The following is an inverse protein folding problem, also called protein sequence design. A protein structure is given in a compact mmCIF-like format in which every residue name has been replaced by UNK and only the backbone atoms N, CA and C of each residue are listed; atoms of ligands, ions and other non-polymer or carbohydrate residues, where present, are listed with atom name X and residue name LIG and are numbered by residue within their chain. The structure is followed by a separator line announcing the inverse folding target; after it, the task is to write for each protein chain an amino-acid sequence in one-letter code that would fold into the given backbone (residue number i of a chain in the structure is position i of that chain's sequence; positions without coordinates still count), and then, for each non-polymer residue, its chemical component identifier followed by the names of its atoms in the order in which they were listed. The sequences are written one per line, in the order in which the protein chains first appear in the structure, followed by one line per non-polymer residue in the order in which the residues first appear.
data_IF_933727406122
#
_entry.id   IF_933727406122
#
_cell.length_a   1.000
_cell.length_b   1.000
_cell.length_c   1.000
_cell.angle_alpha   90.00
_cell.angle_beta   90.00
_cell.angle_gamma   90.00
#
_symmetry.space_group_name_H-M   'P 1'
#
loop_
_entity.id
_entity.type
_entity.pdbx_description
1 polymer ?
#
# COMPACT_ATOMS: atom_id res chain seq x y z
N UNK A 1 -2.38 20.01 -16.75
CA UNK A 1 -3.84 20.68 -16.86
C UNK A 1 -4.77 19.37 -15.63
N UNK A 2 -4.62 18.26 -16.10
CA UNK A 2 -5.60 17.02 -15.99
C UNK A 2 -4.81 16.95 -14.08
N UNK A 3 -3.76 16.90 -13.85
CA UNK A 3 -3.14 16.26 -12.92
C UNK A 3 -3.64 17.41 -11.80
N UNK A 4 -3.28 18.84 -11.79
CA UNK A 4 -3.17 19.77 -11.48
C UNK A 4 -4.79 20.18 -10.93
N UNK A 5 -5.64 19.83 -11.71
CA UNK A 5 -6.80 20.15 -11.59
C UNK A 5 -8.46 18.87 -11.01
N UNK A 6 -7.64 18.13 -11.49
CA UNK A 6 -8.30 17.00 -10.80
C UNK A 6 -8.10 16.21 -9.30
N UNK A 7 -6.46 15.98 -9.30
CA UNK A 7 -5.43 15.98 -8.00
C UNK A 7 -5.22 16.19 -7.11
N UNK A 8 -6.37 16.97 -6.10
CA UNK A 8 -6.06 18.00 -5.11
C UNK A 8 -4.49 18.16 -4.10
N UNK A 9 -4.84 16.67 -3.87
CA UNK A 9 -3.87 16.32 -3.39
C UNK A 9 -2.15 16.08 -4.25
N UNK A 10 -2.05 16.43 -5.21
CA UNK A 10 -0.97 16.46 -6.04
C UNK A 10 0.52 17.02 -5.59
N UNK A 11 -0.04 18.50 -5.71
CA UNK A 11 0.85 19.29 -4.95
C UNK A 11 1.46 19.18 -3.59
N UNK A 12 0.65 19.11 -2.37
CA UNK A 12 0.76 18.69 -1.09
C UNK A 12 1.55 17.47 -0.80
N UNK A 13 1.60 16.46 -1.41
CA UNK A 13 1.91 15.71 -1.45
C UNK A 13 3.29 15.22 -2.43
N UNK A 14 3.66 16.46 -3.27
CA UNK A 14 4.72 16.41 -4.13
C UNK A 14 5.96 17.00 -3.17
N UNK A 15 5.09 18.09 -2.37
CA UNK A 15 6.20 19.22 -1.56
C UNK A 15 6.69 18.32 -0.32
N UNK A 16 5.39 17.12 0.32
CA UNK A 16 5.85 16.46 0.91
C UNK A 16 7.48 15.26 0.46
N UNK A 17 7.15 14.53 -0.41
CA UNK A 17 8.27 13.85 -1.29
C UNK A 17 9.62 14.58 -1.72
N UNK A 18 9.40 15.90 -2.25
CA UNK A 18 10.86 16.53 -1.79
C UNK A 18 11.58 17.25 -0.35
N UNK A 19 10.83 17.04 0.54
CA UNK A 19 11.24 17.53 1.61
C UNK A 19 11.55 16.28 2.28
N UNK A 20 11.25 15.11 2.09
CA UNK A 20 11.76 13.88 2.70
C UNK A 20 12.71 13.11 1.64
N UNK A 21 13.28 13.32 0.43
CA UNK A 21 14.14 12.85 -0.40
C UNK A 21 15.38 13.57 0.36
N UNK A 22 15.75 14.38 0.86
CA UNK A 22 17.45 14.84 1.13
C UNK A 22 18.12 14.08 2.65
N UNK A 23 16.43 14.01 3.41
CA UNK A 23 16.55 13.22 4.55
C UNK A 23 17.32 11.62 4.42
N UNK A 24 15.92 11.11 3.72
CA UNK A 24 15.79 9.84 3.58
C UNK A 24 16.39 8.72 2.30
N UNK A 25 16.96 9.81 1.18
CA UNK A 25 18.08 9.29 0.72
C UNK A 25 16.71 8.81 -0.76
N UNK A 26 15.66 8.30 -0.46
CA UNK A 26 14.37 7.88 -1.40
C UNK A 26 13.08 8.12 -0.87
N UNK A 27 12.67 8.43 -2.08
CA UNK A 27 10.60 8.74 -1.82
C UNK A 27 10.27 8.10 -2.80
N UNK A 28 8.99 7.77 -2.43
CA UNK A 28 8.37 6.78 -3.32
C UNK A 28 6.92 7.54 -3.83
N UNK A 29 6.27 6.85 -5.26
CA UNK A 29 4.79 7.60 -4.79
C UNK A 29 4.23 6.71 -5.52
N UNK A 30 2.93 6.69 -5.56
CA UNK A 30 1.67 5.93 -5.55
C UNK A 30 0.91 6.27 -6.33
N UNK A 31 0.46 5.81 -7.80
CA UNK A 31 -0.71 6.64 -8.31
C UNK A 31 -1.23 5.07 -9.06
N UNK A 32 -3.01 5.62 -8.35
CA UNK A 32 -3.91 4.60 -8.66
C UNK A 32 -4.95 5.61 -8.88
N UNK A 33 -5.96 4.50 -9.24
CA UNK A 33 -7.71 4.80 -9.27
C UNK A 33 -8.44 4.87 -8.15
N UNK A 34 -9.44 5.37 -7.28
CA UNK A 34 -9.82 5.31 -6.03
C UNK A 34 -11.24 5.16 -6.88
N UNK A 35 -11.87 4.10 -6.49
CA UNK A 35 -12.58 3.86 -7.17
C UNK A 35 -14.48 4.54 -6.38
N UNK A 36 -13.92 4.99 -4.95
CA UNK A 36 -14.84 5.37 -3.90
C UNK A 36 -14.71 6.68 -4.66
N UNK A 37 -13.41 7.66 -4.74
CA UNK A 37 -13.72 9.12 -5.10
C UNK A 37 -13.94 9.23 -6.52
N UNK A 38 -14.02 7.79 -7.71
CA UNK A 38 -13.72 8.19 -8.79
C UNK A 38 -12.96 8.74 -9.99
N UNK A 39 -11.87 8.79 -8.91
CA UNK A 39 -10.42 9.84 -9.63
C UNK A 39 -9.39 9.00 -9.50
N UNK A 40 -8.02 9.42 -10.16
CA UNK A 40 -7.11 9.19 -10.02
C UNK A 40 -6.49 9.87 -8.94
N UNK A 41 -5.74 9.23 -8.09
CA UNK A 41 -5.02 9.50 -6.64
C UNK A 41 -3.69 9.26 -7.01
N UNK A 42 -2.93 10.67 -6.41
CA UNK A 42 -1.19 10.11 -6.23
C UNK A 42 -1.06 10.42 -5.22
N UNK A 43 0.06 9.35 -4.30
CA UNK A 43 -0.46 9.91 -2.91
C UNK A 43 1.66 9.90 -2.65
N UNK A 44 2.24 9.74 -1.80
CA UNK A 44 3.58 10.31 -0.98
C UNK A 44 3.58 9.18 -0.14
N UNK A 45 5.22 8.26 -0.50
CA UNK A 45 5.09 7.23 0.10
C UNK A 45 6.56 7.19 0.54
N UNK A 46 6.62 6.96 2.47
CA UNK A 46 8.22 7.56 2.48
C UNK A 46 8.77 5.92 2.65
N UNK A 47 9.87 6.35 2.33
CA UNK A 47 10.75 5.35 2.10
C UNK A 47 10.94 3.83 3.54
N UNK A 48 10.18 4.09 4.61
CA UNK A 48 10.50 3.08 5.90
C UNK A 48 8.90 2.59 5.78
N UNK A 49 8.06 3.11 4.93
CA UNK A 49 6.43 2.33 4.62
C UNK A 49 6.33 1.40 3.20
N UNK A 50 7.83 1.42 2.64
CA UNK A 50 7.76 0.62 1.27
C UNK A 50 9.15 -0.80 1.60
N UNK A 51 8.62 -1.68 1.58
CA UNK A 51 9.72 -2.74 1.90
C UNK A 51 9.58 -3.35 0.70
N UNK A 52 11.17 -3.40 0.27
CA UNK A 52 11.25 -4.39 -1.26
C UNK A 52 12.13 -4.91 -0.93
N UNK A 53 12.71 -6.45 -1.45
CA UNK A 53 13.72 -7.53 -1.67
C UNK A 53 15.20 -6.91 -1.73
N UNK A 54 16.08 -6.95 -0.67
CA UNK A 54 17.63 -6.26 -0.83
C UNK A 54 18.35 -6.49 -2.44
N UNK A 55 17.47 -7.34 -3.04
CA UNK A 55 18.53 -7.80 -4.31
C UNK A 55 18.31 -7.03 -5.37
N UNK A 56 16.94 -6.45 -5.70
CA UNK A 56 16.12 -5.31 -6.33
C UNK A 56 17.03 -4.56 -6.69
N UNK A 57 17.01 -3.88 -8.41
CA UNK A 57 17.88 -2.52 -8.31
C UNK A 57 17.19 -1.75 -8.62
N UNK A 58 15.69 -2.34 -8.91
CA UNK A 58 14.53 -1.35 -9.36
C UNK A 58 13.38 -1.67 -8.75
N UNK A 59 12.30 -1.21 -8.73
CA UNK A 59 11.26 -1.57 -8.62
C UNK A 59 10.54 -2.73 -9.43
N UNK A 60 10.93 -2.27 -10.92
CA UNK A 60 10.40 -3.36 -11.90
C UNK A 60 10.80 -4.66 -11.55
N UNK A 61 12.23 -4.75 -11.28
CA UNK A 61 12.78 -5.82 -11.25
C UNK A 61 12.16 -6.52 -9.78
N UNK A 62 11.80 -5.87 -9.03
CA UNK A 62 11.54 -6.57 -7.36
C UNK A 62 10.34 -7.40 -7.58
N UNK A 63 10.93 -8.91 -6.94
CA UNK A 63 9.94 -10.20 -7.05
C UNK A 63 8.66 -9.80 -6.09
N UNK A 64 9.22 -8.51 -4.87
CA UNK A 64 7.58 -8.58 -4.41
C UNK A 64 8.20 -7.28 -4.00
N UNK A 65 6.98 -6.08 -3.48
CA UNK A 65 7.03 -5.08 -3.15
C UNK A 65 5.63 -4.91 -2.47
N UNK A 66 6.43 -4.38 -1.00
CA UNK A 66 5.22 -4.02 -0.02
C UNK A 66 5.08 -3.08 0.68
N UNK A 67 3.65 -2.18 0.91
CA UNK A 67 3.55 -1.00 1.29
C UNK A 67 2.94 -1.45 2.09
N UNK A 68 3.12 -1.15 3.31
CA UNK A 68 2.49 -0.61 4.71
C UNK A 68 2.00 0.48 5.10
N UNK A 69 0.79 0.03 5.23
CA UNK A 69 -0.29 1.08 5.52
C UNK A 69 -1.02 1.20 6.89
N UNK A 70 -1.26 2.00 7.56
CA UNK A 70 -1.90 2.80 8.66
C UNK A 70 -3.09 2.40 8.61
N UNK A 71 -4.45 2.34 8.57
CA UNK A 71 -5.49 2.51 8.26
C UNK A 71 -6.99 2.52 10.05
N UNK A 72 -7.37 3.46 9.77
CA UNK A 72 -8.41 3.23 11.33
C UNK A 72 -9.10 2.44 11.08
N UNK A 73 -9.78 1.99 12.24
CA UNK A 73 -11.13 1.30 12.29
C UNK A 73 -12.46 1.95 11.31
N UNK A 74 -12.42 3.03 11.26
CA UNK A 74 -13.28 3.35 10.67
C UNK A 74 -13.60 3.27 9.26
N UNK A 75 -12.13 3.87 9.00
CA UNK A 75 -11.63 3.77 7.69
C UNK A 75 -11.69 1.72 7.09
N UNK A 76 -11.27 1.14 7.69
CA UNK A 76 -11.47 -0.23 7.28
C UNK A 76 -12.79 -1.05 7.28
N UNK A 77 -13.59 -0.06 8.20
CA UNK A 77 -15.01 -0.63 7.82
C UNK A 77 -15.88 0.30 6.83
N UNK A 78 -15.60 1.30 6.62
CA UNK A 78 -15.49 1.98 4.89
C UNK A 78 -15.08 1.32 3.84
N UNK A 79 -14.13 0.62 3.80
CA UNK A 79 -13.73 -0.54 2.52
C UNK A 79 -14.45 -1.85 2.77
N UNK A 80 -14.56 -1.98 4.26
CA UNK A 80 -15.19 -2.92 3.81
C UNK A 80 -17.14 -3.66 3.33
N UNK A 81 -17.51 -2.09 4.01
CA UNK A 81 -18.95 -2.12 3.17
C UNK A 81 -19.01 -1.14 2.20
N UNK A 82 -18.03 -1.30 1.27
CA UNK A 82 -17.56 -0.78 0.12
C UNK A 82 -17.47 -2.03 -0.73
N UNK A 83 -17.07 -2.92 -0.38
CA UNK A 83 -16.73 -4.04 -0.77
C UNK A 83 -15.33 -4.20 -1.50
N UNK A 84 -13.95 -3.50 -1.07
CA UNK A 84 -12.70 -3.22 -1.40
C UNK A 84 -12.25 -4.38 -0.55
N UNK A 85 -12.78 -4.53 0.66
CA UNK A 85 -12.04 -5.89 1.87
C UNK A 85 -12.89 -6.33 2.16
N UNK A 86 -12.63 -7.89 2.26
CA UNK A 86 -13.57 -8.82 2.93
C UNK A 86 -14.24 -8.50 4.12
N UNK A 87 -15.23 -8.49 4.68
CA UNK A 87 -15.62 -8.32 5.88
C UNK A 87 -15.85 -9.60 7.18
N UNK A 88 -14.86 -9.31 7.30
CA UNK A 88 -14.13 -10.16 7.93
C UNK A 88 -13.59 -9.20 9.70
N UNK A 89 -14.02 -9.93 11.07
CA UNK A 89 -13.60 -9.31 12.16
C UNK A 89 -12.25 -9.62 12.10
N UNK A 90 -11.77 -8.67 12.45
CA UNK A 90 -9.86 -8.71 12.43
C UNK A 90 -9.55 -8.79 14.30
N UNK A 91 -11.00 -8.32 14.84
CA UNK A 91 -10.97 -8.29 16.10
C UNK A 91 -9.81 -6.13 16.94
N UNK A 92 -9.30 -6.50 18.10
CA UNK A 92 -8.73 -4.54 18.19
C UNK A 92 -8.01 -5.02 17.18
N UNK A 93 -7.49 -3.80 16.97
CA UNK A 93 -6.40 -3.15 16.48
C UNK A 93 -4.84 -3.17 17.49
N UNK A 94 -3.63 -3.31 16.76
CA UNK A 94 -2.47 -3.43 17.37
C UNK A 94 -2.41 -2.09 18.16
N UNK A 95 -1.84 -1.42 19.22
CA UNK A 95 -1.23 -0.55 19.32
C UNK A 95 -0.49 -0.47 18.85
N UNK A 96 0.31 0.61 18.09
CA UNK A 96 1.04 1.60 17.50
C UNK A 96 2.32 1.54 18.15
N UNK A 97 2.91 1.05 18.81
CA UNK A 97 4.31 1.27 19.25
C UNK A 97 5.28 2.11 18.51
N UNK A 98 5.12 3.23 18.50
CA UNK A 98 5.89 3.70 17.89
C UNK A 98 7.19 3.85 18.02
N UNK A 99 7.98 3.59 16.86
CA UNK A 99 9.58 3.32 17.11
C UNK A 99 10.20 4.46 16.85
N UNK A 100 11.33 4.57 17.81
CA UNK A 100 11.95 5.67 18.08
C UNK A 100 12.79 6.78 17.16
N UNK A 101 12.47 6.28 15.87
CA UNK A 101 12.76 6.85 14.50
C UNK A 101 12.23 7.48 14.36
N UNK A 102 10.54 7.05 14.55
CA UNK A 102 9.07 7.81 13.97
C UNK A 102 9.05 8.95 15.01
N UNK A 103 9.62 8.52 15.85
CA UNK A 103 9.26 10.05 17.06
C UNK A 103 10.17 10.62 16.78
N UNK A 104 11.91 10.60 16.60
CA UNK A 104 12.41 11.70 16.18
C UNK A 104 12.37 12.01 14.92
N UNK A 105 11.78 11.66 13.92
CA UNK A 105 11.08 12.67 12.48
C UNK A 105 10.04 13.74 12.81
N UNK A 106 9.11 12.93 13.59
CA UNK A 106 7.76 13.80 14.04
C UNK A 106 8.14 15.20 14.96
N UNK A 107 8.93 15.08 15.60
CA UNK A 107 9.84 15.81 16.73
C UNK A 107 10.51 16.90 15.58
N UNK A 108 10.88 16.32 14.34
CA UNK A 108 11.68 17.72 13.51
C UNK A 108 10.76 17.65 12.53
N UNK A 109 9.51 17.31 12.54
CA UNK A 109 8.20 18.01 11.73
C UNK A 109 7.62 19.06 12.87
N UNK A 110 7.66 18.87 13.80
CA UNK A 110 6.94 20.05 15.00
C UNK A 110 5.60 19.58 15.38
N UNK A 111 5.42 18.40 14.85
CA UNK A 111 4.15 17.66 15.42
C UNK A 111 4.13 17.44 16.64
N UNK A 112 2.79 18.25 17.69
CA UNK A 112 2.67 18.76 18.64
C UNK A 112 2.07 16.97 19.16
N UNK A 113 2.55 15.91 19.59
CA UNK A 113 1.67 14.83 20.49
C UNK A 113 0.35 15.15 20.74
N UNK A 114 -0.87 15.28 19.87
CA UNK A 114 -2.15 14.54 20.51
C UNK A 114 -1.96 13.55 21.36
N UNK A 115 -2.02 13.62 22.70
CA UNK A 115 -2.53 12.80 23.96
C UNK A 115 -3.48 11.59 23.72
N UNK A 116 -4.25 11.52 22.69
CA UNK A 116 -5.16 9.80 22.34
C UNK A 116 -3.81 9.08 21.93
N UNK A 117 -3.80 7.89 22.17
CA UNK A 117 -3.24 6.90 21.72
C UNK A 117 -3.71 6.10 20.67
N UNK A 118 -3.80 6.47 19.12
CA UNK A 118 -4.79 6.27 18.51
C UNK A 118 -4.67 4.71 17.59
N UNK A 119 -5.43 3.79 17.93
CA UNK A 119 -5.27 2.63 17.44
C UNK A 119 -4.90 2.31 16.02
N UNK A 120 -4.77 1.66 15.12
CA UNK A 120 -4.53 1.57 13.90
C UNK A 120 -4.66 0.00 13.65
N UNK A 121 -5.18 -0.70 12.43
CA UNK A 121 -4.70 -1.81 11.79
C UNK A 121 -3.49 -1.23 11.06
N UNK A 122 -2.46 -2.58 10.94
CA UNK A 122 -1.34 -2.68 9.93
C UNK A 122 -1.63 -3.21 8.80
N UNK A 123 -2.10 -3.04 7.75
CA UNK A 123 -2.18 -3.24 6.41
C UNK A 123 -0.79 -3.65 5.43
N UNK A 124 -0.99 -4.36 5.19
CA UNK A 124 0.70 -4.87 4.13
C UNK A 124 -0.41 -5.28 2.62
N UNK A 125 -0.10 -4.27 1.91
CA UNK A 125 -0.34 -4.39 0.60
C UNK A 125 0.54 -4.94 -0.39
N UNK A 126 0.52 -6.24 -0.61
CA UNK A 126 1.98 -6.97 -1.24
C UNK A 126 1.39 -7.35 -2.99
N UNK A 127 2.52 -6.34 -3.55
CA UNK A 127 2.37 -6.63 -4.98
C UNK A 127 3.54 -7.72 -5.27
N UNK A 128 3.06 -9.17 -5.70
CA UNK A 128 3.59 -9.85 -6.05
C UNK A 128 3.13 -10.88 -6.76
N UNK A 129 3.81 -11.87 -7.46
CA UNK A 129 3.47 -12.44 -8.62
C UNK A 129 3.05 -14.29 -8.48
N UNK A 130 1.74 -14.68 -8.34
CA UNK A 130 1.42 -15.95 -7.57
C UNK A 130 1.34 -16.33 -8.46
N UNK A 131 0.89 -18.27 -8.32
CA UNK A 131 -0.31 -19.16 -9.29
C UNK A 131 -0.84 -19.55 -8.09
N UNK A 132 -1.90 -19.09 -8.39
CA UNK A 132 -3.11 -19.54 -7.14
C UNK A 132 -4.34 -20.13 -8.14
N UNK A 133 -4.39 -21.61 -7.33
CA UNK A 133 -5.11 -22.85 -7.93
C UNK A 133 -6.63 -22.27 -8.59
N UNK A 134 -7.16 -22.14 -9.99
CA UNK A 134 -8.10 -21.62 -10.48
C UNK A 134 -7.85 -20.60 -10.76
N UNK A 135 -7.21 -20.23 -10.98
CA UNK A 135 -6.62 -18.78 -11.96
C UNK A 135 -4.95 -18.80 -12.64
N UNK A 136 -4.51 -19.55 -12.60
CA UNK A 136 -3.32 -20.06 -13.66
C UNK A 136 -3.46 -19.07 -14.67
N UNK A 137 -2.74 -19.33 -15.17
CA UNK A 137 -1.98 -18.91 -16.47
C UNK A 137 -1.90 -20.31 -17.42
N UNK A 138 -2.78 -20.04 -18.30
CA UNK A 138 -3.35 -21.20 -19.37
C UNK A 138 -2.47 -20.86 -20.58
N UNK A 139 -1.23 -21.96 -20.84
CA UNK A 139 -0.63 -22.12 -22.17
C UNK A 139 -1.43 -22.61 -23.43
N UNK A 140 -0.73 -22.20 -24.35
CA UNK A 140 -1.42 -22.69 -25.90
C UNK A 140 -1.84 -23.62 -26.02
N UNK A 141 -1.52 -24.58 -25.31
CA UNK A 141 -1.96 -26.35 -25.56
C UNK A 141 -2.79 -26.37 -24.10
N UNK A 142 -3.43 -25.55 -23.41
CA UNK A 142 -5.05 -25.43 -23.13
C UNK A 142 -4.31 -25.94 -21.67
N UNK A 143 -3.40 -26.29 -20.85
CA UNK A 143 -2.40 -26.93 -19.58
C UNK A 143 -1.89 -25.80 -18.98
N UNK A 144 -1.95 -25.60 -17.55
CA UNK A 144 -1.27 -24.75 -16.55
C UNK A 144 0.04 -24.64 -17.36
N UNK A 145 0.33 -23.36 -17.44
CA UNK A 145 1.96 -23.19 -17.82
C UNK A 145 2.98 -22.95 -16.63
N UNK A 146 2.58 -22.82 -15.48
CA UNK A 146 2.97 -22.68 -14.56
C UNK A 146 4.04 -21.43 -14.35
N UNK A 147 3.68 -20.41 -15.05
CA UNK A 147 3.59 -18.96 -15.04
C UNK A 147 2.92 -18.09 -14.08
N UNK A 148 3.64 -17.42 -12.77
CA UNK A 148 3.24 -17.04 -11.63
C UNK A 148 2.34 -15.62 -12.69
N UNK A 149 1.54 -15.23 -11.89
CA UNK A 149 0.74 -13.84 -12.52
C UNK A 149 0.55 -12.46 -11.58
N UNK A 150 0.76 -11.53 -11.60
CA UNK A 150 0.88 -10.39 -10.75
C UNK A 150 -0.42 -10.49 -10.03
N UNK A 151 -0.38 -10.09 -9.04
CA UNK A 151 -1.34 -9.75 -7.58
C UNK A 151 -0.94 -9.10 -7.10
N UNK A 152 -2.23 -8.44 -6.58
CA UNK A 152 -2.30 -7.40 -5.02
C UNK A 152 -3.29 -7.95 -4.31
N UNK A 153 -2.06 -8.20 -3.08
CA UNK A 153 -2.54 -9.10 -2.09
C UNK A 153 -3.23 -7.94 -0.86
N UNK A 154 -3.91 -7.92 -0.21
CA UNK A 154 -3.99 -6.96 1.07
C UNK A 154 -4.22 -8.18 2.23
N UNK A 155 -2.90 -7.74 3.28
CA UNK A 155 -3.43 -8.96 4.48
C UNK A 155 -3.01 -7.66 5.70
N UNK A 156 -4.16 -8.20 6.53
CA UNK A 156 -3.61 -7.57 7.97
C UNK A 156 -2.65 -7.98 8.71
N UNK A 157 -1.58 -7.08 9.20
CA UNK A 157 -0.71 -8.01 10.05
C UNK A 157 -0.50 -8.47 10.91
N UNK A 158 -1.52 -8.27 12.04
CA UNK A 158 -1.49 -8.85 13.14
C UNK A 158 -2.38 -10.18 13.32
N UNK A 159 -3.20 -10.51 12.53
CA UNK A 159 -4.16 -11.74 12.67
C UNK A 159 -3.22 -12.38 11.26
N UNK A 160 -2.51 -11.76 10.15
CA UNK A 160 -2.50 -12.65 9.20
C UNK A 160 -3.42 -12.92 8.02
N UNK A 161 -4.97 -12.19 8.37
CA UNK A 161 -5.62 -12.53 7.66
C UNK A 161 -5.96 -11.64 6.37
N UNK A 162 -5.83 -12.30 5.48
CA UNK A 162 -6.30 -12.01 3.46
C UNK A 162 -7.57 -11.14 3.55
N UNK A 163 -7.20 -9.68 3.19
CA UNK A 163 -9.04 -8.91 3.02
C UNK A 163 -9.11 -8.89 1.70
N UNK A 164 -8.00 -8.85 0.82
CA UNK A 164 -8.09 -8.96 -0.74
C UNK A 164 -7.51 -9.40 -1.63
N UNK A 165 -7.60 -10.23 -2.45
CA UNK A 165 -6.54 -10.89 -3.56
C UNK A 165 -7.06 -9.80 -4.87
N UNK A 166 -6.23 -9.36 -5.52
CA UNK A 166 -6.74 -8.63 -6.92
C UNK A 166 -5.86 -9.09 -7.88
N UNK A 167 -6.08 -9.18 -9.30
CA UNK A 167 -5.32 -9.09 -10.48
C UNK A 167 -4.66 -8.01 -10.74
N UNK A 168 -3.35 -7.95 -10.49
CA UNK A 168 -2.47 -6.77 -11.21
C UNK A 168 -2.05 -6.80 -12.55
N UNK A 169 -3.21 -6.05 -13.41
CA UNK A 169 -3.03 -5.95 -14.55
C UNK A 169 -1.49 -5.35 -15.17
N UNK A 170 -0.93 -5.61 -16.25
CA UNK A 170 0.53 -4.67 -16.57
C UNK A 170 -0.44 -3.54 -17.25
N UNK A 171 -0.17 -2.56 -17.76
CA UNK A 171 -0.72 -1.73 -18.95
C UNK A 171 -0.74 -1.80 -20.58
N UNK A 172 0.15 -3.08 -20.64
CA UNK A 172 0.19 -3.70 -21.93
C UNK A 172 -0.46 -5.28 -21.80
N UNK A 173 -0.60 -5.64 -20.64
CA UNK A 173 -1.77 -7.17 -20.83
C UNK A 173 -3.24 -6.94 -21.49
#
# INVERSE_FOLDING_TARGET
YLIMDQMKEYEPEFDSMLFHLPLAGSTFKKVYYDDLLGRAVSKFIPADDLIVPYTANSLEEAEAIIHVLKISENDLRKQQVGGFYSDVDLGPPAMVTNDDVSKKEKELEGTKKSGKQQTMYTMLECHIDLDLEGFEDIGTDGEPSGIKLPYIVTIEEGSGTVLSIRRNYAPND
#
